data_IF_536879766358
#
_entry.id   IF_536879766358
#
_cell.length_a   1.000
_cell.length_b   1.000
_cell.length_c   1.000
_cell.angle_alpha   90.00
_cell.angle_beta   90.00
_cell.angle_gamma   90.00
#
_symmetry.space_group_name_H-M   'P 1'
#
loop_
_entity.id
_entity.type
_entity.pdbx_description
1 polymer ?
#
# COMPACT_ATOMS: atom_id res chain seq x y z
N UNK A 1 10.30 -22.10 5.20
CA UNK A 1 11.40 -21.55 4.64
C UNK A 1 12.34 -21.23 5.80
N UNK A 2 12.14 -21.33 6.94
CA UNK A 2 12.86 -20.98 8.24
C UNK A 2 13.09 -19.29 8.14
N UNK A 3 11.82 -18.80 7.73
CA UNK A 3 11.89 -16.67 7.68
C UNK A 3 11.02 -17.02 9.26
N UNK A 4 11.52 -16.19 9.94
CA UNK A 4 11.04 -15.76 11.23
C UNK A 4 10.64 -14.49 11.56
N UNK A 5 9.88 -14.19 12.27
CA UNK A 5 9.17 -12.96 12.89
C UNK A 5 9.47 -12.33 14.19
N UNK A 6 9.85 -11.05 14.55
CA UNK A 6 10.02 -11.13 15.67
C UNK A 6 9.29 -10.60 17.12
N UNK A 7 7.80 -9.88 16.22
CA UNK A 7 7.02 -9.64 17.43
C UNK A 7 5.79 -10.33 17.21
N UNK A 8 4.62 -10.34 17.82
CA UNK A 8 3.50 -10.75 17.66
C UNK A 8 2.61 -10.78 16.15
N UNK A 9 1.97 -11.10 15.26
CA UNK A 9 1.32 -11.09 14.77
C UNK A 9 -0.15 -9.74 14.69
N UNK A 10 -0.27 -8.62 13.99
CA UNK A 10 -0.88 -7.80 14.25
C UNK A 10 -2.10 -7.97 13.14
N UNK A 11 -3.29 -8.30 13.96
CA UNK A 11 -4.67 -9.17 12.55
C UNK A 11 -5.25 -7.74 12.40
N UNK A 12 -5.57 -6.88 11.05
CA UNK A 12 -5.83 -5.65 10.84
C UNK A 12 -7.57 -5.99 11.28
N UNK A 13 -8.22 -6.87 10.92
CA UNK A 13 -9.66 -6.99 11.71
C UNK A 13 -9.81 -6.23 13.44
N UNK A 14 -8.11 -6.77 14.43
CA UNK A 14 -8.84 -6.41 15.47
C UNK A 14 -8.46 -4.73 15.50
N UNK A 15 -8.12 -4.30 14.69
CA UNK A 15 -7.64 -2.51 14.60
C UNK A 15 -8.73 -1.49 14.46
N UNK A 16 -9.82 -1.94 14.05
CA UNK A 16 -10.85 -0.67 13.56
C UNK A 16 -10.55 0.25 13.91
N UNK A 17 -10.61 0.47 15.50
CA UNK A 17 -10.62 1.72 16.35
C UNK A 17 -9.43 2.57 15.84
N UNK A 18 -8.25 2.30 16.27
CA UNK A 18 -7.48 2.65 14.95
C UNK A 18 -7.54 3.30 13.78
N UNK A 19 -8.02 2.98 13.04
CA UNK A 19 -8.06 3.09 11.99
C UNK A 19 -9.12 4.61 11.67
N UNK A 20 -10.14 4.06 12.84
CA UNK A 20 -11.42 5.35 12.54
C UNK A 20 -10.47 6.48 14.03
N UNK A 21 -10.06 6.37 14.54
CA UNK A 21 -9.46 7.55 15.36
C UNK A 21 -8.30 8.33 14.26
N UNK A 22 -7.76 7.56 12.87
CA UNK A 22 -6.95 8.14 11.86
C UNK A 22 -7.81 8.91 11.23
N UNK A 23 -8.88 8.51 10.52
CA UNK A 23 -10.23 9.26 9.91
C UNK A 23 -10.93 10.07 10.50
N UNK A 24 -10.79 10.03 12.21
CA UNK A 24 -11.27 11.31 12.98
C UNK A 24 -10.37 12.41 12.83
N UNK A 25 -8.78 11.92 12.81
CA UNK A 25 -7.58 13.00 12.88
C UNK A 25 -7.91 13.84 11.51
N UNK A 26 -7.87 12.77 10.51
CA UNK A 26 -7.89 13.15 8.97
C UNK A 26 -9.29 13.93 8.69
N UNK A 27 -10.49 13.85 9.28
CA UNK A 27 -11.58 14.52 9.06
C UNK A 27 -11.56 15.83 9.99
N UNK A 28 -11.03 16.25 10.90
CA UNK A 28 -10.78 17.41 11.86
C UNK A 28 -9.67 18.27 10.80
N UNK A 29 -8.66 17.79 10.04
CA UNK A 29 -7.78 18.39 8.92
C UNK A 29 -8.63 19.06 8.12
N UNK A 30 -9.81 18.70 7.39
CA UNK A 30 -10.23 19.17 6.45
C UNK A 30 -9.85 18.31 4.97
N UNK A 31 -9.48 16.98 5.77
CA UNK A 31 -8.47 16.18 4.51
C UNK A 31 -9.40 15.04 3.98
N UNK A 32 -10.70 14.93 4.18
CA UNK A 32 -11.81 13.75 3.64
C UNK A 32 -12.55 13.97 2.91
N UNK A 33 -13.22 13.65 2.26
CA UNK A 33 -15.20 13.74 1.70
C UNK A 33 -15.52 12.58 1.17
N UNK A 34 -16.77 12.50 1.68
CA UNK A 34 -17.42 11.35 1.24
C UNK A 34 -18.44 11.39 -0.47
N UNK A 35 -18.31 10.18 -0.72
CA UNK A 35 -18.51 9.71 -1.68
C UNK A 35 -19.72 8.86 -2.05
N UNK A 36 -20.12 9.30 -2.94
CA UNK A 36 -21.72 8.03 -3.22
C UNK A 36 -21.61 7.62 -4.65
N UNK A 37 -20.70 7.24 -5.35
CA UNK A 37 -20.50 7.36 -6.46
C UNK A 37 -20.51 6.00 -7.33
N UNK A 38 -21.38 5.03 -7.87
CA UNK A 38 -20.79 4.02 -8.11
C UNK A 38 -19.80 3.70 -8.94
N UNK A 39 -19.41 2.45 -8.92
CA UNK A 39 -18.21 1.70 -10.15
C UNK A 39 -18.47 2.78 -11.24
N UNK A 40 -19.41 2.24 -11.62
CA UNK A 40 -19.76 3.48 -13.30
C UNK A 40 -19.81 4.52 -13.17
N UNK A 41 -19.61 5.47 -12.17
CA UNK A 41 -19.04 7.23 -12.12
C UNK A 41 -18.15 7.29 -11.77
N UNK A 42 -17.53 6.56 -11.80
CA UNK A 42 -15.67 6.68 -11.96
C UNK A 42 -14.97 6.18 -12.98
N UNK A 43 -13.88 6.74 -13.07
CA UNK A 43 -13.23 6.50 -14.26
C UNK A 43 -12.60 5.39 -14.37
N UNK A 44 -11.92 5.41 -15.37
CA UNK A 44 -10.49 3.83 -15.14
C UNK A 44 -10.11 3.83 -13.73
N UNK A 45 -9.57 4.80 -13.32
CA UNK A 45 -8.29 5.01 -12.43
C UNK A 45 -9.63 4.66 -11.01
N UNK A 46 -10.15 4.29 -11.30
CA UNK A 46 -11.26 4.52 -9.87
C UNK A 46 -11.53 6.18 -9.11
N UNK A 47 -11.11 7.11 -9.57
CA UNK A 47 -11.23 8.74 -9.15
C UNK A 47 -13.14 9.22 -9.55
N UNK A 48 -13.34 9.73 -8.32
CA UNK A 48 -14.48 10.43 -8.17
C UNK A 48 -14.04 12.14 -9.50
N UNK A 49 -14.78 12.03 -10.58
CA UNK A 49 -15.07 12.83 -11.08
C UNK A 49 -16.19 13.61 -11.21
N UNK A 50 -17.00 13.05 -10.16
CA UNK A 50 -17.99 14.17 -9.74
C UNK A 50 -18.14 15.25 -8.78
N UNK A 51 -19.00 15.80 -8.14
CA UNK A 51 -19.43 16.77 -7.26
C UNK A 51 -18.98 16.49 -6.06
N UNK A 52 -18.72 15.13 -5.52
CA UNK A 52 -18.75 14.54 -4.40
C UNK A 52 -17.68 15.83 -3.42
N UNK A 53 -16.56 16.02 -4.06
CA UNK A 53 -15.23 16.40 -3.29
C UNK A 53 -16.23 17.99 -2.82
N UNK A 54 -16.88 18.66 -3.32
CA UNK A 54 -17.48 19.99 -3.46
C UNK A 54 -18.63 19.99 -2.66
N UNK A 55 -19.75 19.35 -2.71
CA UNK A 55 -21.02 18.85 -2.00
C UNK A 55 -20.03 18.85 -0.39
N UNK A 56 -21.10 19.74 0.33
CA UNK A 56 -20.35 19.77 2.00
C UNK A 56 -21.40 18.71 2.16
N UNK A 57 -20.70 17.69 2.05
CA UNK A 57 -21.52 16.35 2.65
C UNK A 57 -20.78 16.04 4.56
N UNK A 58 -21.34 15.80 5.45
CA UNK A 58 -20.78 14.63 6.66
C UNK A 58 -20.58 13.60 6.25
N UNK A 59 -19.57 13.28 6.80
CA UNK A 59 -19.09 12.32 6.38
C UNK A 59 -19.85 10.95 7.12
N UNK A 60 -20.39 10.00 6.21
CA UNK A 60 -21.72 9.28 6.68
C UNK A 60 -21.24 7.69 5.85
N UNK A 61 -21.86 7.09 6.33
CA UNK A 61 -22.17 5.42 6.00
C UNK A 61 -23.84 5.51 5.13
N UNK A 62 -23.60 4.74 3.93
CA UNK A 62 -22.89 3.95 3.38
C UNK A 62 -21.87 4.29 2.65
N UNK A 63 -21.54 5.47 2.71
CA UNK A 63 -20.81 6.04 1.45
C UNK A 63 -19.04 5.75 1.63
N UNK A 64 -18.10 5.75 0.34
CA UNK A 64 -16.73 5.39 0.43
C UNK A 64 -16.08 6.89 1.07
N UNK A 65 -15.49 6.70 1.78
CA UNK A 65 -14.71 8.21 2.32
C UNK A 65 -13.36 8.30 1.97
N UNK A 66 -13.42 9.48 1.07
CA UNK A 66 -11.85 9.48 0.32
C UNK A 66 -10.95 10.65 0.92
N UNK A 67 -9.74 10.17 0.28
CA UNK A 67 -8.71 11.53 1.01
C UNK A 67 -8.91 12.68 -0.07
N UNK A 68 -8.52 13.87 0.39
CA UNK A 68 -8.37 14.88 -0.76
C UNK A 68 -6.82 14.94 -0.90
N UNK A 69 -6.59 14.90 -1.97
CA UNK A 69 -5.50 15.20 -2.91
C UNK A 69 -5.35 16.48 -3.29
N UNK A 70 -4.85 17.49 -2.96
CA UNK A 70 -4.57 19.09 -3.90
C UNK A 70 -4.07 18.85 -5.17
N UNK A 71 -4.45 19.61 -6.03
CA UNK A 71 -4.13 19.53 -7.59
C UNK A 71 -2.40 19.98 -7.53
N UNK A 72 -1.80 20.30 -6.80
CA UNK A 72 -0.33 20.68 -6.98
C UNK A 72 0.54 19.78 -5.92
N UNK A 73 -0.05 18.79 -5.60
CA UNK A 73 0.62 17.77 -4.69
C UNK A 73 1.54 16.91 -5.58
N UNK A 74 2.74 17.18 -4.80
CA UNK A 74 4.19 16.16 -5.54
C UNK A 74 4.50 15.28 -4.37
N UNK A 75 4.99 14.34 -4.53
CA UNK A 75 5.39 13.67 -3.43
C UNK A 75 6.63 13.02 -4.07
N UNK A 76 7.68 13.43 -3.45
CA UNK A 76 8.93 12.83 -3.98
C UNK A 76 9.82 11.70 -2.33
N UNK A 77 10.49 10.67 -3.13
CA UNK A 77 11.25 9.73 -1.82
C UNK A 77 12.11 9.30 -2.76
N UNK A 78 13.05 8.71 -1.81
CA UNK A 78 14.42 8.43 -2.24
C UNK A 78 14.06 6.67 -2.01
N UNK A 79 14.10 5.86 -3.48
CA UNK A 79 13.43 4.53 -2.59
C UNK A 79 15.23 3.47 -2.76
N UNK A 80 15.52 2.98 -2.15
CA UNK A 80 16.68 2.77 -1.99
C UNK A 80 17.21 1.53 -3.05
N UNK A 81 16.30 1.15 -4.30
CA UNK A 81 16.80 0.02 -4.63
C UNK A 81 15.99 0.61 -6.02
N UNK A 82 14.91 1.35 -5.91
CA UNK A 82 14.35 2.24 -7.70
C UNK A 82 14.91 3.81 -7.37
N UNK A 83 15.86 3.88 -6.22
CA UNK A 83 16.07 5.44 -7.03
C UNK A 83 15.43 6.31 -6.49
N UNK A 84 15.74 7.65 -7.12
CA UNK A 84 14.59 9.39 -6.71
C UNK A 84 13.47 8.58 -7.84
N UNK A 85 11.79 8.68 -6.55
CA UNK A 85 10.71 8.56 -6.99
C UNK A 85 10.02 9.98 -6.98
N UNK A 86 9.48 10.68 -8.06
CA UNK A 86 8.58 11.50 -8.16
C UNK A 86 7.32 11.81 -9.05
N UNK A 87 6.27 11.74 -7.86
CA UNK A 87 5.31 11.47 -8.26
C UNK A 87 4.15 12.99 -7.87
N UNK A 88 3.26 13.23 -9.43
CA UNK A 88 2.58 14.54 -8.82
C UNK A 88 1.14 13.94 -8.74
N UNK A 89 0.94 13.57 -6.99
CA UNK A 89 -0.19 12.89 -6.87
C UNK A 89 -1.41 13.43 -7.35
N UNK A 90 -1.44 14.34 -7.36
CA UNK A 90 -2.67 15.44 -7.47
C UNK A 90 -3.50 15.53 -8.93
N UNK A 91 -2.29 15.04 -9.78
CA UNK A 91 -2.58 15.08 -11.25
C UNK A 91 -2.66 13.54 -12.07
N UNK A 92 -2.11 12.32 -11.27
CA UNK A 92 -1.83 11.33 -11.77
C UNK A 92 -2.79 10.50 -10.91
N UNK A 93 -2.88 10.70 -9.79
CA UNK A 93 -3.78 9.55 -8.51
C UNK A 93 -5.00 10.19 -7.73
N UNK A 94 -5.32 11.09 -8.06
CA UNK A 94 -6.21 12.10 -6.96
C UNK A 94 -6.99 11.59 -6.09
N UNK A 95 -7.47 12.09 -5.81
CA UNK A 95 -8.08 11.50 -4.41
C UNK A 95 -8.66 9.92 -4.06
N UNK A 96 -8.26 9.35 -3.39
CA UNK A 96 -8.21 7.92 -3.29
C UNK A 96 -9.21 7.23 -2.06
N UNK A 97 -9.59 6.13 -2.15
CA UNK A 97 -10.41 5.64 -1.24
C UNK A 97 -9.72 5.13 0.49
N UNK A 98 -9.86 5.98 1.28
CA UNK A 98 -9.40 5.60 2.99
C UNK A 98 -10.39 4.65 3.23
N UNK A 99 -11.57 4.25 3.22
CA UNK A 99 -12.73 3.34 3.58
C UNK A 99 -14.23 3.61 2.75
N UNK A 100 -14.05 2.08 2.73
CA UNK A 100 -15.24 1.44 1.57
C UNK A 100 -16.44 1.56 2.02
N UNK A 101 -17.20 1.88 1.42
CA UNK A 101 -18.86 1.49 1.29
C UNK A 101 -19.02 0.99 2.15
N UNK A 102 -18.57 -0.35 1.94
CA UNK A 102 -19.04 -1.71 2.93
C UNK A 102 -18.09 -1.74 4.54
N UNK A 103 -17.46 -0.26 4.77
CA UNK A 103 -17.63 -0.03 6.14
C UNK A 103 -15.88 -0.16 6.24
N UNK A 104 -15.34 -1.47 5.25
CA UNK A 104 -13.93 -1.82 5.52
C UNK A 104 -13.11 -0.56 5.07
N UNK A 105 -11.91 -0.32 6.23
CA UNK A 105 -10.74 0.37 5.54
C UNK A 105 -9.53 -0.08 4.68
N UNK A 106 -9.65 0.99 3.76
CA UNK A 106 -8.60 0.49 2.56
C UNK A 106 -7.14 0.18 2.94
N UNK A 107 -6.54 -0.51 2.52
CA UNK A 107 -5.12 -0.76 2.84
C UNK A 107 -4.13 0.56 2.75
N UNK A 108 -4.69 1.32 1.96
CA UNK A 108 -3.81 2.67 1.99
C UNK A 108 -3.71 3.17 3.11
N UNK A 109 -4.52 3.27 3.96
CA UNK A 109 -5.01 3.51 5.33
C UNK A 109 -4.50 2.96 6.08
N UNK A 110 -4.79 1.52 6.44
CA UNK A 110 -4.92 0.51 7.35
C UNK A 110 -3.20 0.47 7.60
N UNK A 111 -2.33 0.15 6.46
CA UNK A 111 -1.03 -0.24 6.41
C UNK A 111 0.10 1.11 7.43
N UNK A 112 -0.88 2.43 6.82
CA UNK A 112 0.21 3.61 7.01
C UNK A 112 0.10 3.87 8.95
N UNK A 113 -1.29 3.07 9.48
CA UNK A 113 -1.51 3.49 10.54
C UNK A 113 -0.80 2.12 11.38
N UNK A 114 -0.63 1.26 11.11
CA UNK A 114 -0.45 -0.01 11.74
C UNK A 114 1.41 -0.14 11.74
N UNK A 115 1.79 0.13 10.42
CA UNK A 115 3.43 0.82 10.38
C UNK A 115 3.49 1.89 11.48
N UNK A 116 3.22 3.24 11.67
CA UNK A 116 3.09 3.97 12.85
C UNK A 116 3.37 3.15 13.87
N UNK A 117 2.36 2.43 14.53
CA UNK A 117 1.88 2.14 15.39
C UNK A 117 2.96 1.09 16.00
N UNK A 118 3.72 0.38 14.95
CA UNK A 118 4.54 -0.67 15.34
C UNK A 118 5.87 -0.04 15.52
N UNK A 119 5.97 0.56 14.66
CA UNK A 119 7.28 1.75 14.62
C UNK A 119 8.49 1.25 13.96
N UNK A 120 7.93 0.81 12.25
CA UNK A 120 8.43 0.44 11.62
C UNK A 120 9.61 1.53 10.23
N UNK A 121 10.42 1.38 10.60
CA UNK A 121 11.49 2.38 10.25
C UNK A 121 11.92 2.20 8.66
N UNK A 122 11.52 1.06 8.05
CA UNK A 122 12.13 0.51 7.01
C UNK A 122 10.78 -0.50 6.34
N UNK A 123 10.49 0.03 5.18
CA UNK A 123 9.53 -1.07 3.97
C UNK A 123 9.70 -1.27 2.74
N UNK A 124 10.35 -3.05 2.64
CA UNK A 124 10.85 -4.00 2.06
C UNK A 124 9.62 -4.76 1.10
N UNK A 125 9.69 -4.24 0.39
CA UNK A 125 8.31 -5.28 -0.75
C UNK A 125 8.18 -4.91 -1.96
N UNK A 126 7.53 -6.16 -2.73
CA UNK A 126 7.09 -5.66 -4.44
C UNK A 126 7.26 -4.64 -5.46
N UNK A 127 8.01 -4.13 -6.02
CA UNK A 127 7.57 -3.20 -6.82
C UNK A 127 6.26 -3.05 -7.45
N UNK A 128 5.53 -4.10 -7.24
CA UNK A 128 4.38 -3.50 -7.61
C UNK A 128 3.23 -2.68 -6.96
N UNK A 129 4.13 -2.44 -5.85
CA UNK A 129 3.52 -1.78 -4.43
C UNK A 129 4.23 0.01 -4.96
N UNK A 130 4.97 0.12 -5.51
CA UNK A 130 5.98 1.34 -5.53
C UNK A 130 4.64 2.68 -5.87
N UNK A 131 3.48 2.15 -6.51
CA UNK A 131 2.45 3.29 -7.08
C UNK A 131 1.49 3.89 -5.58
N UNK A 132 1.40 2.73 -4.56
CA UNK A 132 0.98 2.84 -3.77
C UNK A 132 1.90 4.04 -2.81
N UNK A 133 3.02 3.58 -2.40
CA UNK A 133 3.99 4.51 -1.75
C UNK A 133 3.49 6.00 -1.90
N UNK A 134 3.86 6.80 -3.23
CA UNK A 134 3.01 8.09 -2.72
C UNK A 134 1.57 8.60 -2.17
N UNK A 135 0.55 7.45 -2.34
CA UNK A 135 -0.39 7.73 -1.35
C UNK A 135 -0.12 7.50 -0.07
N UNK A 136 0.27 6.53 0.37
CA UNK A 136 1.18 5.88 2.00
C UNK A 136 1.82 7.44 2.32
N UNK A 137 2.74 7.62 1.66
CA UNK A 137 3.63 9.08 2.23
C UNK A 137 2.61 10.21 2.32
N UNK A 138 1.65 10.50 1.74
CA UNK A 138 0.45 11.73 1.38
C UNK A 138 -0.34 11.28 3.01
N UNK A 139 -0.40 10.20 3.30
CA UNK A 139 -1.46 9.78 4.77
C UNK A 139 -0.31 9.93 5.72
N UNK A 140 0.96 9.64 5.84
CA UNK A 140 1.76 9.69 7.11
C UNK A 140 2.52 11.41 6.92
N UNK A 141 1.80 12.04 5.99
CA UNK A 141 2.17 13.76 6.16
C UNK A 141 1.01 14.09 7.01
N UNK A 142 -0.04 13.87 6.31
CA UNK A 142 -1.57 14.18 6.95
C UNK A 142 -1.79 13.95 8.43
N UNK A 143 -0.82 12.61 9.02
CA UNK A 143 -1.40 12.67 10.41
C UNK A 143 -0.19 12.76 11.06
N UNK A 144 0.78 13.14 10.55
CA UNK A 144 2.11 13.62 11.29
C UNK A 144 2.60 12.64 11.51
N UNK A 145 2.80 11.57 10.95
CA UNK A 145 3.47 9.75 11.04
C UNK A 145 4.93 10.16 10.76
N UNK A 146 5.76 9.47 10.82
CA UNK A 146 7.17 9.43 10.41
C UNK A 146 7.11 8.40 9.09
N UNK A 147 7.67 9.33 8.36
CA UNK A 147 7.71 8.21 7.37
C UNK A 147 8.93 7.49 6.78
N UNK A 148 8.42 5.90 6.82
CA UNK A 148 10.00 4.96 6.82
C UNK A 148 10.55 5.07 5.55
N UNK A 149 11.57 4.48 5.07
CA UNK A 149 12.63 4.04 4.40
C UNK A 149 11.71 3.29 3.36
N UNK A 150 12.02 3.33 2.19
CA UNK A 150 11.17 2.43 0.85
C UNK A 150 12.19 1.59 0.38
N UNK A 151 12.32 0.57 -0.31
CA UNK A 151 13.04 -0.85 -0.70
C UNK A 151 12.14 -1.77 -1.94
N UNK A 152 12.02 -1.31 -2.81
CA UNK A 152 11.03 -1.95 -4.09
C UNK A 152 11.84 -2.98 -4.38
N UNK A 153 11.73 -4.12 -4.52
CA UNK A 153 12.21 -5.28 -5.07
C UNK A 153 11.09 -5.51 -5.97
N UNK A 154 12.46 -6.17 -7.33
CA UNK A 154 11.93 -6.68 -8.64
C UNK A 154 10.77 -7.56 -8.20
N UNK A 155 9.87 -7.26 -9.12
CA UNK A 155 8.73 -9.07 -8.91
C UNK A 155 9.05 -9.86 -10.19
N UNK A 156 8.38 -11.55 -9.35
CA UNK A 156 8.86 -12.57 -10.57
C UNK A 156 7.21 -12.24 -11.99
N UNK A 157 7.82 -12.25 -12.57
CA UNK A 157 6.37 -11.98 -13.85
C UNK A 157 6.77 -13.16 -14.41
N UNK A 158 5.85 -13.14 -15.62
CA UNK A 158 5.84 -14.61 -16.54
C UNK A 158 6.62 -13.78 -18.10
N UNK A 159 6.74 -14.89 -19.11
CA UNK A 159 7.11 -14.16 -20.07
C UNK A 159 6.71 -12.93 -20.89
N UNK A 160 5.32 -12.84 -20.98
CA UNK A 160 4.91 -11.72 -21.14
C UNK A 160 4.41 -10.81 -20.10
N UNK A 161 5.04 -10.64 -19.08
CA UNK A 161 5.30 -9.40 -17.95
C UNK A 161 4.15 -8.83 -17.09
N UNK A 162 3.52 -10.30 -16.83
CA UNK A 162 2.14 -10.31 -16.18
C UNK A 162 3.12 -10.87 -14.85
N UNK A 163 2.62 -9.86 -13.41
CA UNK A 163 3.24 -10.56 -11.95
C UNK A 163 2.64 -11.84 -12.15
N UNK A 164 3.33 -13.02 -11.52
CA UNK A 164 2.84 -14.10 -10.69
C UNK A 164 2.36 -14.07 -9.56
N UNK A 165 0.81 -14.35 -10.02
CA UNK A 165 -0.32 -14.13 -8.79
C UNK A 165 -1.54 -15.29 -8.53
N UNK A 166 -2.17 -15.09 -7.60
CA UNK A 166 -3.14 -16.02 -7.98
C UNK A 166 -4.32 -16.14 -9.14
N UNK A 167 -4.65 -14.51 -8.79
CA UNK A 167 -5.34 -13.98 -10.25
C UNK A 167 -5.05 -14.96 -11.65
N UNK A 168 -3.80 -15.20 -11.74
CA UNK A 168 -3.25 -15.73 -12.92
C UNK A 168 -3.00 -17.10 -12.80
N UNK A 169 -3.57 -17.82 -11.84
CA UNK A 169 -2.85 -19.35 -11.42
C UNK A 169 -1.51 -19.50 -11.41
N UNK A 170 -0.67 -18.57 -11.10
CA UNK A 170 0.70 -18.47 -10.89
C UNK A 170 0.91 -19.79 -9.87
N UNK A 171 1.64 -21.35 -9.68
CA UNK A 171 2.32 -22.13 -8.65
C UNK A 171 2.35 -21.93 -7.37
N UNK A 172 1.76 -22.27 -7.08
CA UNK A 172 2.40 -22.36 -5.43
C UNK A 172 3.32 -22.08 -4.87
N UNK A 173 4.07 -21.48 -3.76
CA UNK A 173 5.43 -21.95 -3.55
C UNK A 173 5.28 -23.72 -2.93
N UNK A 174 5.77 -24.35 -3.29
CA UNK A 174 6.40 -25.62 -2.67
C UNK A 174 7.43 -26.15 -1.61
N UNK A 175 6.39 -26.34 -0.08
CA UNK A 175 7.33 -25.55 0.90
C UNK A 175 8.63 -27.21 1.07
N UNK A 176 8.31 -27.99 0.68
CA UNK A 176 9.16 -29.53 0.67
C UNK A 176 10.30 -29.44 -0.59
N UNK A 177 10.40 -27.88 -0.89
CA UNK A 177 11.90 -27.17 -1.61
C UNK A 177 12.23 -25.67 -1.17
N UNK A 178 11.95 -25.64 0.10
CA UNK A 178 12.36 -24.66 0.67
C UNK A 178 14.10 -24.32 0.46
N UNK A 179 14.85 -24.89 0.49
CA UNK A 179 16.46 -24.52 -0.02
C UNK A 179 16.55 -24.38 -1.08
N UNK A 180 15.46 -25.01 -2.38
CA UNK A 180 16.15 -24.60 -3.72
C UNK A 180 15.03 -23.39 -4.14
N UNK A 181 13.84 -23.01 -3.35
CA UNK A 181 13.03 -21.73 -3.40
C UNK A 181 14.12 -20.43 -2.93
N UNK A 182 15.01 -20.13 -1.81
CA UNK A 182 15.56 -19.44 -1.21
C UNK A 182 16.36 -18.88 -2.36
N UNK A 183 17.18 -20.20 -2.61
CA UNK A 183 18.61 -19.87 -3.70
C UNK A 183 18.35 -19.60 -5.02
N UNK A 184 16.85 -19.61 -5.55
CA UNK A 184 15.75 -19.55 -6.64
C UNK A 184 16.06 -18.11 -6.69
N UNK A 185 15.15 -17.54 -5.45
CA UNK A 185 14.95 -16.12 -4.90
C UNK A 185 16.50 -15.60 -4.57
N UNK A 186 17.77 -15.67 -4.66
CA UNK A 186 18.90 -15.05 -4.14
C UNK A 186 19.43 -14.93 -5.81
N UNK A 187 19.58 -16.02 -6.45
CA UNK A 187 19.84 -16.01 -7.90
C UNK A 187 18.93 -14.57 -8.62
N UNK A 188 17.31 -15.08 -8.41
CA UNK A 188 16.48 -13.82 -8.90
C UNK A 188 16.77 -12.16 -8.56
N UNK A 189 17.35 -12.15 -7.37
CA UNK A 189 18.02 -10.68 -6.86
C UNK A 189 19.59 -10.50 -7.06
N UNK A 190 20.26 -11.74 -7.96
CA UNK A 190 21.25 -11.09 -8.10
C UNK A 190 22.12 -11.35 -6.61
N UNK A 191 21.89 -12.39 -5.49
CA UNK A 191 22.87 -11.85 -4.44
C UNK A 191 23.63 -13.67 -4.94
N UNK A 192 24.40 -13.66 -4.05
CA UNK A 192 25.41 -14.67 -4.09
C UNK A 192 24.68 -15.90 -3.63
N UNK A 193 25.31 -16.87 -4.77
CA UNK A 193 24.53 -18.62 -3.87
C UNK A 193 25.31 -18.88 -2.64
N UNK A 194 24.35 -19.27 -1.85
CA UNK A 194 24.63 -19.47 -0.19
C UNK A 194 25.70 -21.16 -0.27
N UNK A 195 27.03 -21.13 0.51
CA UNK A 195 27.85 -21.92 0.40
C UNK A 195 26.91 -23.78 0.24
N UNK A 196 27.50 -24.85 -0.85
CA UNK A 196 26.79 -26.07 -0.44
C UNK A 196 26.35 -26.87 1.11
N UNK A 197 26.85 -26.48 1.88
CA UNK A 197 26.98 -27.59 3.07
C UNK A 197 25.49 -26.85 3.53
N UNK A 198 24.51 -26.03 2.99
CA UNK A 198 23.33 -25.90 3.96
C UNK A 198 22.49 -26.94 3.43
N UNK A 199 22.92 -27.96 3.20
CA UNK A 199 21.82 -29.34 2.80
C UNK A 199 21.08 -30.33 4.03
N UNK A 200 21.22 -29.90 4.93
CA UNK A 200 20.77 -30.35 6.55
C UNK A 200 19.45 -29.84 6.79
#
# INVERSE_FOLDING_TARGET
HGLHWDEPVLYQSTRSAAYTTALAALAQGGHLFSCDCSRGKLDADGVCRGDCRTRQQTIADPWAIRAIVPSDCAIRFADLLQGPQHTALGASLADFVVRRKDGLHAYQLAVVVDDAAQGITHVVRGSDLLDSTPRQIFLQQRLAYATPSYAHLPVITTGQGQKFSKQNHAPALDNDHAVTNLRHALRFLHQADPPAMLNA
#
